data_IF_895460330745
#
_entry.id   IF_895460330745
#
_cell.length_a   1.000
_cell.length_b   1.000
_cell.length_c   1.000
_cell.angle_alpha   90.00
_cell.angle_beta   90.00
_cell.angle_gamma   90.00
#
_symmetry.space_group_name_H-M   'P 1'
#
loop_
_entity.id
_entity.type
_entity.pdbx_description
1 polymer ?
#
# COMPACT_ATOMS: atom_id res chain seq x y z
N UNK A 1 0.85 -2.37 -13.48
CA UNK A 1 1.65 -1.31 -12.30
C UNK A 1 2.77 -2.49 -12.04
N UNK A 2 4.06 -1.42 -11.78
CA UNK A 2 5.23 -1.99 -10.85
C UNK A 2 5.52 -1.32 -9.86
N UNK A 3 6.05 -2.01 -8.58
CA UNK A 3 6.03 -2.00 -7.52
C UNK A 3 6.52 -0.35 -7.04
N UNK A 4 7.58 0.37 -7.90
CA UNK A 4 7.64 1.43 -8.25
C UNK A 4 6.60 2.63 -8.22
N UNK A 5 5.93 2.21 -9.39
CA UNK A 5 4.91 3.02 -9.86
C UNK A 5 3.55 3.07 -8.78
N UNK A 6 3.39 1.29 -8.07
CA UNK A 6 2.71 1.51 -7.09
C UNK A 6 2.87 2.24 -5.94
N UNK A 7 3.97 2.42 -5.42
CA UNK A 7 4.90 3.92 -4.53
C UNK A 7 4.83 4.62 -4.43
N UNK A 8 4.93 5.03 -5.81
CA UNK A 8 4.53 6.63 -6.40
C UNK A 8 2.61 6.99 -6.35
N UNK A 9 2.33 6.22 -6.90
CA UNK A 9 0.79 6.22 -6.19
C UNK A 9 0.23 6.28 -5.06
N UNK A 10 0.70 5.77 -4.29
CA UNK A 10 0.58 5.69 -2.50
C UNK A 10 0.86 7.21 -1.90
N UNK A 11 2.23 7.03 -2.74
CA UNK A 11 2.92 8.25 -2.03
C UNK A 11 2.19 9.65 -2.08
N UNK A 12 0.98 9.75 -3.33
CA UNK A 12 0.14 10.93 -4.20
C UNK A 12 -1.00 10.62 -3.18
N UNK A 13 -1.39 9.66 -2.46
CA UNK A 13 -2.78 9.48 -1.85
C UNK A 13 -2.54 10.05 -0.78
N UNK A 14 -1.24 9.82 -0.34
CA UNK A 14 -0.82 10.23 1.41
C UNK A 14 -0.88 11.52 1.28
N UNK A 15 -0.11 11.97 0.33
CA UNK A 15 0.90 13.10 0.47
C UNK A 15 2.08 13.09 1.04
N UNK A 16 2.82 12.05 0.90
CA UNK A 16 4.36 12.10 1.67
C UNK A 16 5.02 10.80 0.77
N UNK A 17 6.04 11.04 0.71
CA UNK A 17 7.40 10.28 -0.33
C UNK A 17 6.87 8.92 0.70
N UNK A 18 6.49 7.73 -0.10
CA UNK A 18 6.87 6.59 0.61
C UNK A 18 8.27 6.08 0.03
N UNK A 19 8.98 5.35 1.13
CA UNK A 19 10.05 5.14 0.58
C UNK A 19 10.46 3.49 0.41
N UNK A 20 9.52 2.79 1.31
CA UNK A 20 9.76 0.83 0.76
C UNK A 20 8.35 0.63 1.55
N UNK A 21 7.60 -0.18 0.63
CA UNK A 21 6.75 -0.80 1.29
C UNK A 21 7.13 -2.45 1.43
N UNK A 22 6.43 -3.02 2.07
CA UNK A 22 6.16 -4.19 3.06
C UNK A 22 4.60 -5.00 3.19
N UNK A 23 5.13 -6.14 2.36
CA UNK A 23 4.00 -6.90 3.13
C UNK A 23 2.85 -6.93 4.38
N UNK A 24 1.92 -7.24 4.36
CA UNK A 24 0.88 -6.80 5.65
C UNK A 24 1.94 -7.47 7.17
N UNK A 25 2.52 -9.01 6.75
CA UNK A 25 3.60 -9.86 8.03
C UNK A 25 4.72 -8.34 8.43
N UNK A 26 4.83 -7.87 7.30
CA UNK A 26 6.08 -6.50 7.90
C UNK A 26 7.55 -7.09 6.79
N UNK A 27 7.82 -7.83 6.11
CA UNK A 27 8.27 -8.22 5.59
C UNK A 27 8.51 -7.20 4.14
N UNK A 28 10.09 -6.80 3.28
CA UNK A 28 9.99 -5.93 2.20
C UNK A 28 9.30 -6.70 1.14
N UNK A 29 8.10 -5.79 0.17
CA UNK A 29 7.64 -6.38 -0.86
C UNK A 29 8.26 -6.32 -1.55
N UNK A 30 9.15 -7.11 -2.71
CA UNK A 30 9.45 -7.21 -3.84
C UNK A 30 8.89 -6.38 -5.32
N UNK A 31 7.54 -7.56 -5.33
CA UNK A 31 7.12 -7.27 -6.50
C UNK A 31 5.51 -6.73 -6.19
N UNK A 32 4.40 -6.64 -6.88
CA UNK A 32 2.58 -6.08 -6.33
C UNK A 32 1.86 -7.74 -6.02
N UNK A 33 2.86 -8.52 -6.41
CA UNK A 33 1.99 -9.89 -5.92
C UNK A 33 1.93 -9.99 -4.54
N UNK A 34 3.43 -9.43 -4.04
CA UNK A 34 3.34 -9.77 -2.64
C UNK A 34 2.40 -9.38 -1.75
N UNK A 35 1.63 -8.10 -2.33
CA UNK A 35 0.60 -6.90 -1.44
C UNK A 35 -0.98 -7.52 -1.73
N UNK A 36 -0.63 -8.59 -2.94
CA UNK A 36 -2.03 -9.04 -3.39
C UNK A 36 -2.98 -9.54 -2.52
N UNK A 37 -4.38 -9.14 -1.98
CA UNK A 37 -5.41 -9.80 -1.32
C UNK A 37 -6.44 -10.14 -2.19
N UNK A 38 -7.33 -11.39 -1.79
CA UNK A 38 -8.07 -11.78 -2.84
C UNK A 38 -9.54 -11.44 -1.94
N UNK A 39 -9.45 -11.41 -0.76
CA UNK A 39 -10.78 -10.27 -0.30
C UNK A 39 -10.78 -9.71 0.64
N UNK A 40 -11.09 -8.12 0.60
CA UNK A 40 -12.08 -7.37 -0.48
C UNK A 40 -10.87 -7.80 -2.12
N UNK A 41 -11.30 -7.79 -2.82
CA UNK A 41 -10.15 -8.12 -4.32
C UNK A 41 -9.16 -6.44 -4.43
N UNK A 42 -8.32 -6.69 -4.15
CA UNK A 42 -7.22 -5.26 -3.74
C UNK A 42 -5.88 -5.57 -3.71
N UNK A 43 -5.07 -4.95 -2.58
CA UNK A 43 -3.87 -4.53 -2.23
C UNK A 43 -3.46 -4.16 -1.37
N UNK A 44 -3.04 -4.53 -0.76
CA UNK A 44 -2.41 -3.97 0.93
C UNK A 44 -1.46 -4.31 1.27
N UNK A 45 -0.84 -3.77 2.47
CA UNK A 45 0.51 -4.09 3.09
C UNK A 45 0.77 -2.98 4.48
N UNK A 46 1.95 -2.99 4.52
CA UNK A 46 2.75 -1.87 5.37
C UNK A 46 3.44 -0.86 4.64
N UNK A 47 3.50 0.65 4.78
CA UNK A 47 4.72 1.32 3.88
C UNK A 47 4.96 2.20 4.98
N UNK A 48 6.93 2.58 4.91
CA UNK A 48 7.36 3.20 5.65
C UNK A 48 7.25 4.77 4.54
N UNK A 49 7.51 5.55 5.37
CA UNK A 49 7.27 7.04 4.87
C UNK A 49 9.09 7.54 5.16
N UNK A 50 9.38 8.79 4.32
CA UNK A 50 10.60 9.13 4.34
C UNK A 50 11.30 9.39 5.91
N UNK A 51 10.26 10.03 6.80
CA UNK A 51 10.49 10.36 7.84
C UNK A 51 10.17 8.54 9.03
N UNK A 52 10.18 8.24 8.42
CA UNK A 52 10.39 6.51 9.38
C UNK A 52 9.36 5.87 10.00
N UNK A 53 8.10 7.03 9.54
CA UNK A 53 6.80 6.18 10.33
C UNK A 53 6.42 5.27 9.66
N UNK A 54 5.29 4.17 10.06
CA UNK A 54 4.93 3.25 9.54
C UNK A 54 3.54 3.59 9.41
N UNK A 55 2.80 3.03 8.28
CA UNK A 55 1.15 2.92 8.33
C UNK A 55 1.04 1.53 7.62
N UNK A 56 -0.26 1.05 7.89
CA UNK A 56 -1.06 0.27 7.35
C UNK A 56 -1.56 0.62 6.19
N UNK A 57 -1.92 -0.38 4.94
CA UNK A 57 -2.39 0.48 3.99
C UNK A 57 -3.33 -0.76 3.50
N UNK A 58 -4.16 -0.09 2.21
CA UNK A 58 -5.21 -0.64 1.92
C UNK A 58 -5.48 -0.53 0.77
N UNK A 59 -5.73 -0.80 -0.93
CA UNK A 59 -6.42 -0.51 -1.80
C UNK A 59 -7.05 -1.20 -2.30
N UNK A 60 -8.22 -0.66 -2.60
CA UNK A 60 -9.22 -2.11 -3.15
C UNK A 60 -10.30 -1.60 -3.84
N UNK A 61 -11.08 -2.41 -5.00
CA UNK A 61 -12.21 -2.21 -5.87
C UNK A 61 -13.74 -2.17 -5.16
N UNK A 62 -14.39 -1.40 -4.79
CA UNK A 62 -15.52 -1.37 -4.46
C UNK A 62 -16.80 -1.06 -5.23
N UNK A 63 -17.71 -2.25 -5.65
CA UNK A 63 -18.67 -2.63 -6.59
C UNK A 63 -17.84 -2.86 -8.23
N UNK A 64 -16.45 -3.40 -8.42
CA UNK A 64 -16.21 -2.63 -9.74
C UNK A 64 -16.03 -1.75 -10.45
N UNK A 65 -16.30 -0.83 -9.25
CA UNK A 65 -16.18 0.66 -10.53
C UNK A 65 -15.17 1.81 -9.66
N UNK A 66 -14.98 1.83 -8.27
CA UNK A 66 -14.27 2.76 -7.72
C UNK A 66 -13.33 1.87 -6.68
N UNK A 67 -12.09 2.55 -6.88
CA UNK A 67 -10.55 2.18 -6.18
C UNK A 67 -10.75 3.13 -4.92
N UNK A 68 -11.04 2.21 -3.99
CA UNK A 68 -11.13 3.00 -2.54
C UNK A 68 -9.66 2.88 -1.92
N UNK A 69 -9.34 3.74 -0.78
CA UNK A 69 -8.31 4.00 -0.35
C UNK A 69 -8.21 3.90 1.31
N UNK A 70 -7.45 3.34 1.73
CA UNK A 70 -7.17 3.46 3.41
C UNK A 70 -5.73 3.46 3.53
N UNK A 71 -5.07 4.32 5.06
CA UNK A 71 -4.35 4.35 5.68
C UNK A 71 -4.86 4.70 6.75
N UNK A 72 -3.76 3.77 8.01
CA UNK A 72 -3.65 4.14 9.27
C UNK A 72 -2.08 3.91 9.88
N UNK A 73 -1.69 4.89 10.81
CA UNK A 73 -0.88 4.41 11.58
C UNK A 73 -0.86 3.20 12.16
N UNK A 74 0.43 2.37 11.78
CA UNK A 74 0.71 1.21 12.78
C UNK A 74 1.20 1.51 14.03
N UNK A 75 -0.06 0.67 15.21
CA UNK A 75 0.37 1.27 16.61
C UNK A 75 1.53 0.23 17.52
#
# INVERSE_FOLDING_TARGET
MTIEELRGDLGRRIGKRVEVLFTRDGEPALEISDLYQPSPAGFGGQLQLRDGSRLAWELWLEDGERWNFHASPIS
#
